data_IF_338553426869
#
_entry.id   IF_338553426869
#
_cell.length_a   1.000
_cell.length_b   1.000
_cell.length_c   1.000
_cell.angle_alpha   90.00
_cell.angle_beta   90.00
_cell.angle_gamma   90.00
#
_symmetry.space_group_name_H-M   'P 1'
#
loop_
_entity.id
_entity.type
_entity.pdbx_description
1 polymer ?
#
# COMPACT_ATOMS: atom_id res chain seq x y z
N UNK A 1 -12.76 2.30 9.01
CA UNK A 1 -12.21 1.49 7.81
C UNK A 1 -10.38 0.82 8.16
N UNK A 2 -10.74 -0.25 8.84
CA UNK A 2 -9.12 -0.71 9.11
C UNK A 2 -9.05 -1.57 7.24
N UNK A 3 -7.72 -0.85 7.04
CA UNK A 3 -6.96 -1.06 5.38
C UNK A 3 -6.54 -2.14 5.90
N UNK A 4 -6.69 -3.45 6.95
CA UNK A 4 -5.38 -4.38 6.79
C UNK A 4 -5.76 -5.57 5.69
N UNK A 5 -4.72 -5.86 5.31
CA UNK A 5 -5.06 -6.84 3.89
C UNK A 5 -5.02 -6.34 2.30
N UNK A 6 -6.07 -6.77 1.70
CA UNK A 6 -6.20 -7.41 0.12
C UNK A 6 -6.80 -5.47 -0.53
N UNK A 7 -7.50 -4.75 0.16
CA UNK A 7 -7.75 -3.56 -0.07
C UNK A 7 -6.22 -2.69 -0.06
N UNK A 8 -5.09 -2.69 0.78
CA UNK A 8 -4.11 -1.90 0.70
C UNK A 8 -3.21 -2.51 -0.50
N UNK A 9 -3.18 -3.54 -1.44
CA UNK A 9 -2.63 -4.21 -2.56
C UNK A 9 -3.05 -3.55 -3.40
N UNK A 10 -4.65 -3.63 -3.74
CA UNK A 10 -5.67 -2.75 -4.55
C UNK A 10 -5.12 -1.55 -4.83
N UNK A 11 -5.32 -0.82 -3.53
CA UNK A 11 -4.98 0.59 -4.34
C UNK A 11 -3.45 0.69 -4.41
N UNK A 12 -2.56 0.31 -3.83
CA UNK A 12 -1.11 -0.14 -4.55
C UNK A 12 -1.21 -0.28 -5.88
N UNK A 13 -1.53 -1.09 -6.50
CA UNK A 13 -1.99 -1.85 -7.82
C UNK A 13 -2.57 -0.37 -8.56
N UNK A 14 -3.32 0.09 -7.88
CA UNK A 14 -4.13 1.25 -8.92
C UNK A 14 -2.97 2.39 -8.69
N UNK A 15 -2.35 2.91 -7.88
CA UNK A 15 -1.14 3.77 -7.27
C UNK A 15 0.08 4.08 -8.77
N UNK A 16 0.77 2.37 -8.63
CA UNK A 16 2.07 2.28 -9.32
C UNK A 16 1.75 2.08 -10.45
N UNK A 17 0.97 1.46 -10.46
CA UNK A 17 0.42 0.56 -11.85
C UNK A 17 1.36 0.19 -12.55
N UNK A 18 1.93 0.34 -13.94
CA UNK A 18 3.26 0.04 -14.42
C UNK A 18 4.70 -0.30 -14.14
N UNK A 19 4.76 1.04 -12.41
CA UNK A 19 5.72 1.21 -12.15
C UNK A 19 6.35 0.08 -10.93
N UNK A 20 4.76 -0.57 -10.41
CA UNK A 20 5.06 -1.76 -9.54
C UNK A 20 5.61 -0.75 -8.26
N UNK A 21 5.17 -2.08 -7.07
CA UNK A 21 5.47 -1.57 -6.04
C UNK A 21 5.85 -3.03 -4.91
N UNK A 22 6.83 -2.55 -3.82
CA UNK A 22 7.36 -3.43 -2.60
C UNK A 22 6.34 -4.37 -1.63
N UNK A 23 5.62 -5.13 -2.00
CA UNK A 23 4.89 -5.89 -1.08
C UNK A 23 5.28 -5.88 0.24
N UNK A 24 6.59 -6.55 0.17
CA UNK A 24 7.23 -6.64 1.65
C UNK A 24 7.26 -5.51 2.58
N UNK A 25 6.72 -5.33 3.36
CA UNK A 25 6.61 -4.14 4.73
C UNK A 25 5.26 -3.37 4.93
N UNK A 26 4.73 -3.16 3.46
CA UNK A 26 4.22 -2.17 3.30
C UNK A 26 2.54 -2.91 4.74
N UNK A 27 2.18 -3.97 4.44
CA UNK A 27 1.20 -5.10 5.10
C UNK A 27 1.32 -4.70 6.48
N UNK A 28 2.68 -5.13 7.48
CA UNK A 28 2.93 -5.01 8.34
C UNK A 28 2.83 -3.15 8.89
N UNK A 29 3.20 -2.41 8.48
CA UNK A 29 3.25 -1.09 8.64
C UNK A 29 1.70 -0.55 8.47
N UNK A 30 1.19 -0.47 7.63
CA UNK A 30 -0.47 -0.27 7.19
C UNK A 30 -1.59 -1.26 7.99
N UNK A 31 -1.23 -1.80 8.22
CA UNK A 31 -2.17 -2.76 9.05
C UNK A 31 -2.20 -2.61 10.66
N UNK A 32 -1.22 -2.12 11.05
CA UNK A 32 -0.63 -2.06 12.36
C UNK A 32 -1.10 -0.26 12.81
N UNK A 33 -0.95 0.60 11.55
CA UNK A 33 -0.98 1.93 11.45
C UNK A 33 -1.88 2.34 10.29
N UNK A 34 -3.01 2.53 9.89
CA UNK A 34 -3.91 2.81 8.50
C UNK A 34 -2.60 4.24 7.74
N UNK A 35 -2.16 3.32 7.06
CA UNK A 35 -1.46 4.58 6.05
C UNK A 35 -2.79 5.50 5.18
N UNK A 36 -2.02 6.41 4.68
CA UNK A 36 -2.88 7.20 3.70
C UNK A 36 -2.31 7.06 2.41
N UNK A 37 -3.30 7.34 1.77
CA UNK A 37 -2.99 7.21 -0.04
C UNK A 37 -1.15 7.95 -0.14
N UNK A 38 -1.00 9.02 0.41
CA UNK A 38 -0.29 9.39 -0.13
C UNK A 38 1.19 8.22 0.47
N UNK A 39 0.97 8.19 1.38
CA UNK A 39 1.74 7.61 2.17
C UNK A 39 1.97 6.26 1.10
N UNK A 40 1.58 5.47 0.59
CA UNK A 40 1.17 4.57 -0.48
C UNK A 40 2.24 4.70 -1.82
N UNK A 41 2.01 6.31 -1.53
CA UNK A 41 3.03 6.50 -3.48
C UNK A 41 4.80 6.72 -2.98
N UNK A 42 5.26 6.83 -1.89
CA UNK A 42 6.59 6.27 -1.55
C UNK A 42 6.79 5.05 -1.21
N UNK A 43 5.92 3.67 -2.05
CA UNK A 43 5.96 2.99 -2.37
C UNK A 43 5.79 2.21 -3.57
N UNK A 44 6.15 2.80 -4.45
CA UNK A 44 5.63 2.91 -5.98
C UNK A 44 7.30 3.29 -6.48
N UNK A 45 7.80 2.05 -7.22
CA UNK A 45 8.97 1.90 -7.59
C UNK A 45 9.43 3.34 -8.61
#
# INVERSE_FOLDING_TARGET
HHLCGSHLVDTLYFLCGERGFYYRGIVEQCCHKPCSIHHLEDYCN
#
